data_IF_760850342334
#
_entry.id   IF_760850342334
#
_cell.length_a   1.000
_cell.length_b   1.000
_cell.length_c   1.000
_cell.angle_alpha   90.00
_cell.angle_beta   90.00
_cell.angle_gamma   90.00
#
_symmetry.space_group_name_H-M   'P 1'
#
loop_
_entity.id
_entity.type
_entity.pdbx_description
1 polymer ?
#
# COMPACT_ATOMS: atom_id res chain seq x y z
N UNK A 1 12.73 3.18 8.64
CA UNK A 1 11.90 3.11 8.73
C UNK A 1 11.27 2.24 9.25
N UNK A 2 9.81 2.57 9.91
CA UNK A 2 9.53 1.22 10.54
C UNK A 2 8.34 0.63 9.53
N UNK A 3 8.14 -0.76 9.73
CA UNK A 3 6.96 -1.56 9.48
C UNK A 3 6.16 -1.75 10.24
N UNK A 4 4.54 -1.73 10.43
CA UNK A 4 3.86 -1.74 11.13
C UNK A 4 2.95 -3.57 11.05
N UNK A 5 3.04 -4.30 11.64
CA UNK A 5 2.18 -5.40 11.42
C UNK A 5 1.16 -5.82 12.61
N UNK A 6 0.15 -5.21 12.10
CA UNK A 6 -0.59 -5.53 13.06
C UNK A 6 -1.21 -7.09 12.92
N UNK A 7 -0.90 -8.03 13.36
CA UNK A 7 -2.07 -9.30 13.57
C UNK A 7 -2.74 -9.40 14.44
N UNK A 8 -4.12 -9.58 13.68
CA UNK A 8 -4.84 -9.87 14.99
C UNK A 8 -5.14 -11.55 14.97
N UNK A 9 -4.87 -12.05 16.44
CA UNK A 9 -5.49 -13.21 16.46
C UNK A 9 -6.94 -13.01 17.83
N UNK A 10 -7.89 -13.96 17.38
CA UNK A 10 -9.07 -13.99 17.44
C UNK A 10 -9.39 -13.01 18.99
N UNK A 11 -10.42 -12.49 18.79
CA UNK A 11 -11.16 -11.76 20.05
C UNK A 11 -10.84 -11.28 21.66
N UNK A 12 -8.62 -11.34 21.52
CA UNK A 12 -8.43 -11.04 23.32
C UNK A 12 -7.23 -10.65 22.94
N UNK A 13 -6.33 -10.48 22.07
CA UNK A 13 -5.03 -10.12 21.83
C UNK A 13 -4.49 -9.93 20.41
N UNK A 14 -4.49 -8.36 20.64
CA UNK A 14 -3.37 -7.50 19.55
C UNK A 14 -2.18 -7.43 19.39
N UNK A 15 -1.16 -8.07 18.68
CA UNK A 15 0.42 -7.93 18.74
C UNK A 15 0.84 -7.39 18.02
N UNK A 16 1.18 -6.14 18.32
CA UNK A 16 2.21 -4.64 17.32
C UNK A 16 3.62 -5.34 17.10
N UNK A 17 3.82 -5.33 15.57
CA UNK A 17 5.38 -5.73 15.34
C UNK A 17 5.71 -4.27 14.96
N UNK A 18 6.86 -3.59 15.20
CA UNK A 18 7.36 -2.83 14.73
C UNK A 18 8.49 -3.26 14.19
N UNK A 19 9.19 -3.34 12.71
CA UNK A 19 10.67 -2.99 12.38
C UNK A 19 11.20 -2.14 12.06
N UNK A 20 12.29 -1.78 12.71
CA UNK A 20 13.08 -0.80 12.40
C UNK A 20 13.98 -0.61 11.56
N UNK A 21 13.83 -0.29 9.76
CA UNK A 21 15.36 -0.47 9.60
C UNK A 21 16.46 1.08 10.13
N UNK A 22 17.67 0.96 9.70
CA UNK A 22 18.05 2.30 10.50
C UNK A 22 18.04 3.19 9.21
N UNK A 23 18.52 4.62 9.27
CA UNK A 23 18.78 5.73 8.75
C UNK A 23 19.92 6.09 8.80
N UNK A 24 21.02 6.29 8.05
CA UNK A 24 22.63 6.60 7.58
C UNK A 24 22.96 8.05 8.38
N UNK A 25 24.11 7.95 8.87
CA UNK A 25 24.74 9.07 9.67
C UNK A 25 25.24 9.64 7.86
N UNK A 26 24.76 11.66 7.45
CA UNK A 26 25.60 11.96 6.45
C UNK A 26 26.02 12.97 7.26
N UNK A 27 26.99 13.70 6.50
CA UNK A 27 27.51 14.79 6.89
C UNK A 27 26.64 15.83 6.80
N UNK A 28 26.89 17.02 7.66
CA UNK A 28 25.56 17.93 7.40
C UNK A 28 25.08 18.92 6.58
N UNK A 29 25.98 19.35 5.63
CA UNK A 29 26.10 20.23 5.05
C UNK A 29 25.71 20.32 3.05
N UNK A 30 25.75 18.95 2.60
CA UNK A 30 24.92 18.72 1.37
C UNK A 30 23.66 17.72 1.09
N UNK A 31 23.29 17.10 2.17
CA UNK A 31 22.04 16.32 2.25
C UNK A 31 21.07 17.10 2.59
N UNK A 32 21.00 18.07 3.59
CA UNK A 32 19.68 18.96 3.66
C UNK A 32 19.24 19.49 2.81
N UNK A 33 19.66 19.42 1.78
CA UNK A 33 18.72 20.53 1.08
C UNK A 33 18.12 19.43 0.23
N UNK A 34 18.76 17.96 0.11
CA UNK A 34 18.10 17.10 -1.57
C UNK A 34 17.07 16.22 -0.62
N UNK A 35 17.02 15.84 0.90
CA UNK A 35 16.32 15.05 1.45
C UNK A 35 15.28 15.80 2.30
N UNK A 36 15.00 17.12 2.20
CA UNK A 36 13.73 17.76 3.04
C UNK A 36 12.47 17.97 1.80
N UNK A 37 13.08 17.25 0.54
CA UNK A 37 12.17 16.89 -0.61
C UNK A 37 11.13 15.75 -0.55
N UNK A 38 11.29 14.82 0.33
CA UNK A 38 10.45 13.39 0.66
C UNK A 38 9.90 13.24 1.25
N UNK A 39 9.09 13.27 2.32
CA UNK A 39 8.27 12.97 3.26
C UNK A 39 7.18 13.87 3.13
N UNK A 40 6.39 13.39 1.75
CA UNK A 40 5.13 13.61 2.14
C UNK A 40 4.47 12.51 2.44
N UNK A 41 3.58 12.78 3.99
CA UNK A 41 2.99 11.56 3.88
C UNK A 41 1.46 12.31 3.81
N UNK A 42 1.05 11.84 2.78
CA UNK A 42 -0.65 11.93 3.18
C UNK A 42 -0.82 10.71 3.77
N UNK A 43 -1.65 11.32 4.97
CA UNK A 43 -2.62 10.21 5.96
C UNK A 43 -3.21 9.54 4.80
N UNK A 44 -2.97 7.62 5.14
CA UNK A 44 -3.99 7.15 4.24
C UNK A 44 -5.39 6.58 4.28
N UNK A 45 -5.92 7.79 5.19
CA UNK A 45 -7.54 8.12 5.71
C UNK A 45 -7.75 8.86 5.24
N UNK A 46 -7.00 10.11 4.47
CA UNK A 46 -7.37 10.99 3.45
C UNK A 46 -7.30 10.54 2.04
N UNK A 47 -7.14 9.30 1.63
CA UNK A 47 -6.83 9.25 0.18
C UNK A 47 -7.99 8.53 0.14
N UNK A 48 -8.54 9.18 -1.13
CA UNK A 48 -10.39 8.91 -1.50
C UNK A 48 -10.18 8.12 -2.57
N UNK A 49 -10.79 7.56 -2.71
CA UNK A 49 -11.42 6.04 -3.46
C UNK A 49 -12.71 5.63 -3.93
N UNK A 50 -12.96 5.49 -5.26
CA UNK A 50 -14.79 4.98 -5.55
C UNK A 50 -15.07 3.66 -5.57
N UNK A 51 -16.00 3.38 -4.69
CA UNK A 51 -16.54 2.21 -3.53
C UNK A 51 -17.82 1.50 -4.79
N UNK A 52 -17.98 0.85 -5.53
CA UNK A 52 -19.19 0.02 -5.87
C UNK A 52 -19.23 -1.13 -5.76
N UNK A 53 -20.76 -1.11 -5.67
CA UNK A 53 -21.58 -2.62 -4.73
C UNK A 53 -20.39 -3.99 -5.43
N UNK A 54 -20.58 -3.72 -7.18
CA UNK A 54 -20.08 -4.97 -7.73
C UNK A 54 -19.81 -4.62 -9.46
N UNK A 55 -19.24 -4.58 -10.23
CA UNK A 55 -18.78 -4.28 -11.63
C UNK A 55 -20.07 -3.86 -12.21
N UNK A 56 -21.33 -3.92 -12.29
CA UNK A 56 -21.95 -3.19 -13.23
C UNK A 56 -22.75 -1.91 -12.23
N UNK A 57 -22.52 -1.62 -10.86
CA UNK A 57 -23.17 -0.57 -10.36
C UNK A 57 -22.16 0.72 -10.86
N UNK A 58 -23.37 1.79 -11.01
CA UNK A 58 -22.67 3.21 -11.57
C UNK A 58 -23.05 3.97 -10.27
N UNK A 59 -23.33 3.79 -8.83
CA UNK A 59 -23.23 4.95 -7.77
C UNK A 59 -22.45 4.42 -7.33
N UNK A 60 -21.02 5.09 -6.58
CA UNK A 60 -19.98 4.86 -5.93
C UNK A 60 -20.24 5.55 -4.94
N UNK A 61 -20.06 5.13 -3.76
CA UNK A 61 -19.58 5.29 -2.39
C UNK A 61 -18.23 6.16 -2.17
N UNK A 62 -18.02 7.30 -1.67
CA UNK A 62 -17.01 7.55 -1.21
C UNK A 62 -15.92 6.66 0.08
N UNK A 63 -14.85 6.03 -0.14
CA UNK A 63 -14.42 5.61 0.95
C UNK A 63 -13.30 6.46 1.18
N UNK A 64 -12.47 5.99 2.21
CA UNK A 64 -10.77 5.89 2.70
C UNK A 64 -10.36 4.75 1.96
N UNK A 65 -9.11 4.70 0.95
CA UNK A 65 -8.17 3.51 0.67
C UNK A 65 -7.75 3.09 1.95
N UNK A 66 -7.63 3.29 3.32
CA UNK A 66 -7.31 2.57 4.39
C UNK A 66 -8.24 1.42 4.83
N UNK A 67 -9.80 2.76 5.08
CA UNK A 67 -10.53 1.67 5.15
C UNK A 67 -11.03 0.58 3.91
N UNK A 68 -10.92 0.79 2.51
CA UNK A 68 -10.72 -0.52 2.25
C UNK A 68 -9.86 -1.30 1.97
N UNK A 69 -8.92 -1.00 1.91
CA UNK A 69 -7.75 -2.26 2.51
C UNK A 69 -8.20 -3.20 3.98
N UNK A 70 -8.28 -2.12 5.35
CA UNK A 70 -8.87 -2.99 5.88
C UNK A 70 -9.93 -4.07 6.09
N UNK A 71 -10.68 -3.59 4.88
CA UNK A 71 -11.98 -5.13 4.70
C UNK A 71 -11.67 -5.87 4.30
N UNK A 72 -10.32 -5.64 3.20
CA UNK A 72 -9.47 -6.54 2.53
C UNK A 72 -8.89 -7.86 3.39
N UNK A 73 -8.31 -7.15 4.70
CA UNK A 73 -7.54 -7.75 5.36
C UNK A 73 -8.33 -9.19 6.27
N UNK A 74 -9.51 -7.60 7.07
CA UNK A 74 -10.46 -8.84 7.46
C UNK A 74 -11.50 -9.44 6.65
N UNK A 75 -12.29 -10.54 7.80
CA UNK A 75 -12.91 -11.62 6.73
C UNK A 75 -14.04 -11.54 6.36
N UNK A 76 -14.25 -9.64 6.29
CA UNK A 76 -15.43 -9.55 5.63
C UNK A 76 -16.24 -10.29 4.83
N UNK A 77 -15.34 -10.55 3.52
CA UNK A 77 -15.50 -11.39 2.14
C UNK A 77 -15.06 -12.64 1.98
N UNK A 78 -14.57 -13.19 3.70
CA UNK A 78 -13.94 -14.52 3.57
C UNK A 78 -14.49 -15.71 2.97
N UNK A 79 -16.31 -15.84 3.41
CA UNK A 79 -16.85 -16.98 2.41
C UNK A 79 -16.72 -16.82 1.40
N UNK A 80 -17.18 -15.96 0.97
CA UNK A 80 -17.31 -15.58 -0.94
C UNK A 80 -15.82 -15.87 -1.58
N UNK A 81 -14.68 -15.00 -1.25
CA UNK A 81 -13.57 -15.34 -1.69
C UNK A 81 -13.26 -16.74 -1.50
N UNK A 82 -13.15 -17.42 -0.42
CA UNK A 82 -12.87 -18.79 -0.67
C UNK A 82 -13.64 -20.09 -1.51
N UNK A 83 -15.05 -19.87 -1.86
CA UNK A 83 -15.56 -20.42 -2.79
C UNK A 83 -15.77 -19.88 -3.57
N UNK A 84 -14.58 -18.55 -4.12
CA UNK A 84 -14.25 -18.06 -5.67
C UNK A 84 -12.66 -18.72 -6.26
N UNK A 85 -12.14 -19.11 -4.74
CA UNK A 85 -10.73 -19.63 -4.68
C UNK A 85 -10.53 -21.41 -5.08
N UNK A 86 -11.85 -22.07 -4.47
CA UNK A 86 -12.35 -23.28 -4.26
C UNK A 86 -12.60 -23.90 -5.85
N UNK A 87 -13.27 -22.68 -6.52
CA UNK A 87 -14.14 -22.81 -7.78
C UNK A 87 -12.79 -22.83 -8.50
N UNK A 88 -11.73 -21.64 -8.64
CA UNK A 88 -11.20 -21.19 -9.28
C UNK A 88 -10.00 -22.79 -8.97
N UNK A 89 -9.96 -23.30 -8.14
CA UNK A 89 -8.24 -24.58 -7.94
C UNK A 89 -9.13 -26.13 -8.81
N UNK A 90 -9.98 -25.72 -8.48
CA UNK A 90 -10.98 -27.07 -9.06
C UNK A 90 -11.31 -27.08 -10.93
N UNK A 91 -10.71 -25.56 -11.30
CA UNK A 91 -10.86 -25.40 -13.02
C UNK A 91 -12.32 -24.64 -13.39
N UNK A 92 -13.31 -24.31 -12.38
CA UNK A 92 -14.75 -24.15 -12.66
C UNK A 92 -14.58 -22.53 -12.40
N UNK A 93 -13.87 -22.24 -13.82
CA UNK A 93 -13.63 -20.41 -13.97
C UNK A 93 -14.91 -19.71 -14.31
N UNK A 94 -16.04 -20.40 -14.85
CA UNK A 94 -17.14 -20.09 -14.67
C UNK A 94 -17.86 -19.32 -13.60
N UNK A 95 -17.52 -20.56 -12.63
CA UNK A 95 -18.56 -20.31 -11.05
C UNK A 95 -17.91 -19.22 -10.05
N UNK A 96 -16.55 -19.24 -10.45
CA UNK A 96 -15.29 -18.28 -9.68
C UNK A 96 -15.69 -17.16 -10.35
N UNK A 97 -15.59 -16.90 -11.56
CA UNK A 97 -15.64 -15.22 -12.65
C UNK A 97 -17.57 -15.03 -11.84
N UNK A 98 -18.52 -15.57 -12.02
CA UNK A 98 -19.79 -15.10 -11.55
C UNK A 98 -20.17 -15.30 -10.06
N UNK A 99 -19.63 -15.69 -9.13
CA UNK A 99 -18.98 -14.79 -7.75
C UNK A 99 -18.30 -13.90 -8.08
N UNK A 100 -17.22 -13.65 -8.42
CA UNK A 100 -16.34 -12.79 -8.47
C UNK A 100 -17.20 -11.20 -9.13
N UNK A 101 -18.24 -11.13 -9.85
CA UNK A 101 -18.65 -10.21 -10.02
C UNK A 101 -19.98 -9.71 -9.28
N UNK A 102 -20.37 -10.59 -8.09
CA UNK A 102 -20.89 -10.04 -7.39
C UNK A 102 -19.99 -9.40 -5.76
N UNK A 103 -18.78 -9.21 -6.10
CA UNK A 103 -17.79 -8.19 -5.06
C UNK A 103 -18.11 -7.17 -4.91
N UNK A 104 -17.93 -6.39 -4.18
CA UNK A 104 -17.54 -4.67 -4.20
C UNK A 104 -16.26 -4.73 -4.63
N UNK A 105 -15.90 -3.78 -5.62
CA UNK A 105 -15.02 -3.41 -6.27
C UNK A 105 -14.74 -1.99 -5.95
N UNK A 106 -13.54 -1.59 -5.77
CA UNK A 106 -12.99 0.03 -6.30
C UNK A 106 -12.28 0.52 -7.13
N UNK A 107 -11.82 1.73 -6.98
CA UNK A 107 -10.99 2.54 -8.07
C UNK A 107 -9.47 3.09 -7.66
N UNK A 108 -8.29 2.10 -7.34
CA UNK A 108 -7.85 2.53 -6.50
C UNK A 108 -7.05 3.85 -7.13
N UNK A 109 -7.01 4.12 -8.35
CA UNK A 109 -6.32 5.36 -9.11
C UNK A 109 -7.29 6.59 -8.34
N UNK A 110 -8.58 6.73 -7.65
CA UNK A 110 -9.41 8.49 -7.62
C UNK A 110 -10.45 7.79 -7.09
N UNK A 111 -11.20 8.90 -7.55
CA UNK A 111 -13.01 9.05 -7.29
C UNK A 111 -13.63 9.65 -8.66
N UNK A 112 -14.92 9.19 -8.24
CA UNK A 112 -15.66 9.30 -10.29
C UNK A 112 -16.93 9.20 -9.61
N UNK A 113 -17.69 10.29 -10.68
CA UNK A 113 -19.46 10.44 -10.70
C UNK A 113 -20.01 9.58 -11.02
N UNK A 114 -20.53 8.68 -10.61
CA UNK A 114 -21.04 7.59 -11.43
C UNK A 114 -20.40 6.13 -11.91
N UNK A 115 -20.68 6.37 -13.00
CA UNK A 115 -19.88 4.92 -13.75
C UNK A 115 -18.00 4.96 -13.79
N UNK A 116 -17.44 3.83 -13.07
CA UNK A 116 -16.13 4.01 -13.54
C UNK A 116 -15.66 3.92 -15.08
N UNK A 117 -15.93 5.23 -15.68
CA UNK A 117 -15.12 5.50 -16.74
C UNK A 117 -14.08 6.61 -16.81
N UNK A 118 -13.59 7.09 -17.92
CA UNK A 118 -12.39 8.06 -17.93
C UNK A 118 -12.95 9.47 -17.45
N UNK A 119 -14.61 9.74 -18.51
CA UNK A 119 -14.99 10.83 -18.62
C UNK A 119 -15.59 11.26 -17.09
N UNK A 120 -15.48 10.18 -16.32
CA UNK A 120 -16.76 10.60 -14.62
C UNK A 120 -15.21 10.60 -13.74
N UNK A 121 -14.10 10.72 -14.27
CA UNK A 121 -13.10 10.99 -13.01
C UNK A 121 -13.23 12.34 -12.47
N UNK A 122 -12.90 12.50 -11.37
CA UNK A 122 -12.98 13.60 -10.39
C UNK A 122 -11.45 13.53 -9.97
N UNK A 123 -11.11 13.10 -8.98
CA UNK A 123 -9.87 13.41 -8.27
C UNK A 123 -9.00 12.19 -8.27
N UNK A 124 -7.61 12.45 -8.33
CA UNK A 124 -6.50 11.43 -8.21
C UNK A 124 -6.20 10.87 -6.81
N UNK A 125 -6.29 10.21 -6.50
CA UNK A 125 -5.80 9.42 -5.20
C UNK A 125 -4.64 9.52 -4.90
N UNK A 126 -3.80 9.66 -6.00
CA UNK A 126 -2.12 9.02 -6.20
C UNK A 126 -1.73 7.81 -5.73
N UNK A 127 -3.04 6.79 -5.75
CA UNK A 127 -2.92 5.42 -5.51
C UNK A 127 -2.33 5.14 -6.87
N UNK A 128 -1.45 4.38 -7.63
CA UNK A 128 -1.64 2.73 -7.93
C UNK A 128 -1.29 1.58 -7.68
N UNK A 129 -2.20 1.25 -8.53
CA UNK A 129 -2.30 -0.59 -8.11
C UNK A 129 -2.14 -1.41 -9.36
N UNK A 130 -1.10 -2.34 -8.89
CA UNK A 130 -0.90 -3.58 -9.61
C UNK A 130 -1.45 -4.59 -9.62
N UNK A 131 -2.02 -5.66 -10.35
CA UNK A 131 -2.00 -7.05 -10.33
C UNK A 131 -1.26 -7.86 -10.75
N UNK A 132 -0.44 -9.25 -9.94
CA UNK A 132 0.23 -9.83 -10.31
C UNK A 132 -0.43 -11.59 -10.52
N UNK A 133 -1.19 -11.96 -11.61
CA UNK A 133 -1.75 -13.10 -11.76
C UNK A 133 -0.75 -13.96 -11.29
N UNK A 134 -1.35 -15.67 -10.76
CA UNK A 134 -0.56 -16.58 -11.23
C UNK A 134 0.07 -16.95 -10.53
N UNK A 135 0.34 -15.84 -8.94
CA UNK A 135 1.22 -16.29 -8.02
C UNK A 135 1.37 -17.45 -6.67
N UNK A 136 2.28 -18.57 -7.53
CA UNK A 136 2.75 -19.69 -6.53
C UNK A 136 2.93 -19.35 -4.97
N UNK A 137 3.64 -18.38 -4.43
CA UNK A 137 3.65 -17.84 -3.14
C UNK A 137 3.76 -16.66 -2.72
N UNK A 138 1.88 -16.25 -2.61
CA UNK A 138 1.24 -14.97 -2.48
C UNK A 138 1.76 -14.64 -1.26
N UNK A 139 1.97 -15.84 -0.08
CA UNK A 139 3.03 -15.04 1.52
C UNK A 139 4.15 -14.42 1.00
N UNK A 140 5.01 -15.09 0.10
CA UNK A 140 6.43 -14.03 0.12
C UNK A 140 6.20 -12.91 -0.71
N UNK A 141 5.35 -13.05 -1.30
CA UNK A 141 5.44 -11.74 -2.38
C UNK A 141 5.15 -10.51 -1.36
N UNK A 142 3.64 -11.03 -0.72
CA UNK A 142 3.13 -10.05 0.41
C UNK A 142 4.25 -9.56 1.27
N UNK A 143 5.68 -10.31 2.02
CA UNK A 143 6.19 -10.23 3.07
C UNK A 143 7.02 -9.10 2.12
N UNK A 144 8.06 -9.39 0.57
CA UNK A 144 8.94 -9.06 0.14
C UNK A 144 8.06 -7.38 -0.03
N UNK A 145 7.20 -7.16 -0.73
CA UNK A 145 6.54 -5.87 -0.59
C UNK A 145 5.81 -5.15 0.78
N UNK A 146 6.33 -5.36 1.82
CA UNK A 146 6.06 -5.09 3.31
C UNK A 146 7.57 -4.72 3.78
N UNK A 147 8.60 -5.60 3.32
CA UNK A 147 9.70 -5.03 3.48
C UNK A 147 10.29 -4.03 2.74
N UNK A 148 9.44 -3.47 1.65
CA UNK A 148 9.88 -2.57 0.73
C UNK A 148 9.17 -0.89 0.68
N UNK A 149 10.17 -0.04 1.15
CA UNK A 149 9.66 1.35 2.09
C UNK A 149 8.18 1.84 0.95
N UNK A 150 8.37 1.99 -0.44
CA UNK A 150 7.06 2.46 -1.36
C UNK A 150 6.22 1.54 -1.58
N UNK A 151 5.92 0.19 -0.75
CA UNK A 151 4.31 -0.40 -0.63
C UNK A 151 3.55 0.08 0.61
N UNK A 152 2.39 0.89 -0.33
CA UNK A 152 1.73 1.75 0.50
C UNK A 152 0.86 0.39 0.92
N UNK A 153 0.37 -0.80 0.22
CA UNK A 153 -0.32 -2.33 0.70
C UNK A 153 -0.12 -2.72 -0.44
N UNK A 154 -0.22 -4.10 0.10
CA UNK A 154 -0.31 -5.28 -1.03
C UNK A 154 -1.19 -6.46 0.15
N UNK A 155 -1.92 -7.08 -1.42
CA UNK A 155 -3.13 -8.30 -0.58
C UNK A 155 -3.05 -9.30 -1.75
N UNK A 156 -3.75 -10.14 -1.45
CA UNK A 156 -4.20 -11.48 -2.10
C UNK A 156 -5.40 -10.85 -2.87
N UNK A 157 -5.26 -11.41 -4.49
CA UNK A 157 -6.71 -11.16 -4.70
C UNK A 157 -7.63 -12.24 -4.66
N UNK A 158 -8.90 -11.97 -5.31
CA UNK A 158 -10.16 -13.05 -4.91
C UNK A 158 -9.47 -13.96 -5.72
N UNK A 159 -8.60 -14.29 -6.49
CA UNK A 159 -8.28 -15.99 -6.92
C UNK A 159 -6.89 -16.12 -6.44
N UNK A 160 -5.50 -16.51 -7.67
CA UNK A 160 -4.41 -16.69 -6.86
C UNK A 160 -3.15 -15.47 -7.35
N UNK A 161 -3.77 -14.81 -7.23
CA UNK A 161 -2.80 -13.39 -7.52
C UNK A 161 -2.17 -12.66 -6.09
N UNK A 162 -1.54 -11.22 -6.49
CA UNK A 162 -1.21 -10.46 -5.52
C UNK A 162 -1.38 -9.04 -6.54
N UNK A 163 -2.05 -8.10 -5.54
CA UNK A 163 -2.12 -6.80 -5.76
C UNK A 163 -1.40 -6.22 -5.02
N UNK A 164 -0.57 -4.87 -5.74
CA UNK A 164 0.45 -4.10 -4.70
C UNK A 164 0.14 -2.39 -5.01
N UNK A 165 -0.44 -1.78 -3.96
CA UNK A 165 -0.27 -0.68 -4.16
C UNK A 165 0.75 0.58 -3.55
N UNK A 166 1.19 1.94 -4.54
CA UNK A 166 2.33 2.11 -4.12
C UNK A 166 1.33 3.87 -4.11
N UNK A 167 2.06 4.70 -3.73
CA UNK A 167 1.78 6.29 -3.96
C UNK A 167 2.87 6.88 -4.95
N UNK A 168 2.06 7.78 -5.61
CA UNK A 168 3.21 8.46 -6.77
C UNK A 168 2.49 9.86 -6.10
N UNK A 169 3.57 10.76 -6.38
CA UNK A 169 3.45 11.98 -6.19
C UNK A 169 3.76 12.84 -8.16
N UNK A 170 2.68 13.80 -8.34
CA UNK A 170 3.08 14.59 -9.50
C UNK A 170 2.26 13.22 -10.76
N UNK A 171 1.10 12.76 -10.34
CA UNK A 171 0.59 11.74 -11.20
C UNK A 171 -0.75 12.32 -11.60
N UNK A 172 -0.87 13.45 -11.62
CA UNK A 172 -2.18 14.05 -12.13
C UNK A 172 -2.20 14.54 -13.49
N UNK A 173 -3.19 13.55 -14.63
CA UNK A 173 -2.81 14.04 -15.61
C UNK A 173 -1.78 12.93 -16.45
N UNK A 174 -0.98 12.15 -15.64
CA UNK A 174 -0.02 11.41 -15.78
C UNK A 174 -0.02 10.07 -15.03
N UNK A 175 -1.14 9.27 -15.12
CA UNK A 175 -1.26 8.16 -14.46
C UNK A 175 -0.59 6.67 -15.16
N UNK A 176 -0.61 6.82 -16.65
CA UNK A 176 0.07 5.99 -17.06
C UNK A 176 1.47 5.83 -17.13
N UNK A 177 2.11 7.31 -16.64
CA UNK A 177 3.41 7.19 -16.38
C UNK A 177 3.84 6.95 -15.11
N UNK A 178 3.12 7.21 -14.11
CA UNK A 178 3.15 6.50 -12.61
C UNK A 178 3.26 4.67 -12.89
N UNK A 179 1.91 4.44 -13.34
CA UNK A 179 2.09 3.02 -13.70
C UNK A 179 3.13 2.65 -14.14
N UNK A 180 3.93 3.47 -15.26
CA UNK A 180 5.11 2.38 -15.70
C UNK A 180 6.14 2.48 -14.72
N UNK A 181 6.43 3.45 -14.41
CA UNK A 181 7.25 3.83 -12.90
C UNK A 181 7.35 2.73 -12.09
N UNK A 182 5.81 2.77 -11.32
CA UNK A 182 6.20 1.61 -10.47
C UNK A 182 5.65 0.40 -10.52
N UNK A 183 5.10 0.24 -11.82
CA UNK A 183 5.34 -1.40 -12.55
C UNK A 183 6.38 -2.26 -13.07
N UNK A 184 7.32 -0.78 -13.20
CA UNK A 184 8.88 -1.69 -13.71
C UNK A 184 10.05 -2.26 -12.37
N UNK A 185 9.48 -0.82 -11.01
CA UNK A 185 9.73 -1.14 -10.00
C UNK A 185 9.95 -2.40 -9.47
N UNK A 186 8.37 -2.71 -9.30
CA UNK A 186 7.91 -4.00 -8.57
C UNK A 186 7.97 -5.31 -9.70
N UNK A 187 8.21 -4.96 -10.67
CA UNK A 187 8.25 -6.56 -11.77
C UNK A 187 9.65 -6.38 -11.33
N UNK A 188 11.04 -5.77 -11.38
CA UNK A 188 12.67 -5.76 -11.16
C UNK A 188 12.34 -6.23 -9.39
N UNK A 189 11.71 -5.66 -8.44
CA UNK A 189 11.81 -6.54 -7.01
C UNK A 189 11.24 -7.49 -6.89
N UNK A 190 10.36 -8.24 -7.27
CA UNK A 190 9.36 -9.32 -7.15
C UNK A 190 10.42 -10.40 -8.21
N UNK A 191 10.47 -9.99 -9.37
CA UNK A 191 10.59 -10.66 -10.28
C UNK A 191 9.62 -11.39 -11.24
N UNK A 192 8.52 -10.60 -11.30
CA UNK A 192 7.42 -10.67 -11.41
C UNK A 192 6.95 -9.95 -12.64
N UNK A 193 5.91 -10.23 -13.67
CA UNK A 193 5.30 -9.15 -14.52
C UNK A 193 3.87 -8.71 -14.11
N UNK A 194 3.56 -7.78 -13.66
CA UNK A 194 2.27 -6.94 -13.67
C UNK A 194 1.63 -7.25 -14.57
N UNK A 195 0.29 -7.29 -14.61
CA UNK A 195 -0.97 -7.30 -15.78
C UNK A 195 -1.02 -5.98 -16.26
N UNK A 196 -1.12 -5.62 -17.70
CA UNK A 196 -0.52 -4.66 -18.41
C UNK A 196 -1.65 -3.99 -18.78
N UNK A 197 -2.36 -4.35 -18.60
CA UNK A 197 -4.18 -3.86 -18.50
C UNK A 197 -4.53 -3.16 -17.12
N UNK A 198 -3.70 -2.80 -16.41
CA UNK A 198 -3.98 -1.43 -15.50
C UNK A 198 -3.17 -0.60 -15.45
N UNK A 199 -3.53 -0.10 -16.63
CA UNK A 199 -3.04 1.25 -17.30
C UNK A 199 -3.60 2.27 -17.24
N UNK A 200 -4.92 2.61 -17.29
CA UNK A 200 -5.93 3.73 -17.08
C UNK A 200 -6.49 3.82 -15.10
N UNK A 201 -7.08 4.86 -15.26
CA UNK A 201 -7.84 5.48 -13.83
C UNK A 201 -8.91 4.78 -13.36
N UNK A 202 -9.37 4.29 -14.52
CA UNK A 202 -11.13 3.48 -14.25
C UNK A 202 -10.55 2.01 -14.05
N UNK A 203 -9.57 1.39 -13.98
CA UNK A 203 -9.74 0.01 -13.76
C UNK A 203 -9.91 0.07 -12.35
N UNK A 204 -10.92 -1.22 -11.84
CA UNK A 204 -10.99 -1.44 -10.79
C UNK A 204 -10.65 -2.83 -10.11
N UNK A 205 -10.61 -2.74 -8.98
CA UNK A 205 -10.10 -3.59 -8.37
C UNK A 205 -10.98 -4.48 -7.09
N UNK A 206 -11.44 -5.61 -7.12
CA UNK A 206 -12.37 -6.51 -6.56
C UNK A 206 -12.03 -6.22 -4.98
N UNK A 207 -12.53 -6.66 -3.89
CA UNK A 207 -12.59 -6.56 -2.60
C UNK A 207 -12.02 -8.43 -2.75
N UNK A 208 -11.31 -8.07 -1.57
CA UNK A 208 -10.62 -9.51 -1.06
C UNK A 208 -10.72 -9.60 0.02
N UNK A 209 -10.09 -11.28 0.91
CA UNK A 209 -9.73 -12.15 1.52
C UNK A 209 -8.02 -11.91 1.80
N UNK A 210 -7.96 -11.38 2.95
CA UNK A 210 -5.79 -11.41 2.65
C UNK A 210 -5.56 -11.26 4.10
N UNK A 211 -5.67 -12.18 4.88
CA UNK A 211 -6.13 -12.08 6.24
C UNK A 211 -4.36 -11.97 6.16
N UNK A 212 -3.04 -12.22 5.86
CA UNK A 212 -2.07 -12.01 5.96
C UNK A 212 -1.27 -10.70 4.29
N UNK A 213 -2.57 -9.82 4.33
CA UNK A 213 -2.16 -8.81 3.70
C UNK A 213 -1.25 -7.79 4.95
N UNK A 214 -0.84 -6.48 3.86
CA UNK A 214 -0.01 -5.64 4.38
C UNK A 214 -0.86 -4.64 4.28
N UNK A 215 -0.84 -3.22 4.83
CA UNK A 215 -0.85 -2.05 5.13
C UNK A 215 0.42 -1.19 5.78
N UNK A 216 1.04 -0.24 4.86
CA UNK A 216 1.95 0.30 5.47
C UNK A 216 1.08 1.71 6.50
N UNK A 217 2.43 1.67 7.38
CA UNK A 217 1.68 2.63 8.43
C UNK A 217 2.37 3.92 8.10
N UNK A 218 3.56 3.98 7.37
CA UNK A 218 4.58 5.04 6.98
C UNK A 218 5.13 4.22 5.31
N UNK A 219 5.00 5.22 4.35
CA UNK A 219 5.44 4.69 2.92
C UNK A 219 6.78 6.33 2.60
N UNK A 220 7.03 5.50 1.35
CA UNK A 220 8.17 6.53 0.55
C UNK A 220 6.97 6.82 -0.67
N UNK A 221 7.05 7.89 -0.80
CA UNK A 221 6.17 8.36 -2.29
C UNK A 221 7.30 8.08 -3.44
N UNK A 222 6.66 7.33 -4.53
CA UNK A 222 7.54 7.70 -5.94
C UNK A 222 6.89 8.99 -6.11
N UNK A 223 8.18 9.49 -6.94
CA UNK A 223 7.78 10.94 -7.72
C UNK A 223 8.26 10.95 -9.03
N UNK A 224 7.24 11.64 -9.77
CA UNK A 224 7.22 11.78 -10.91
C UNK A 224 7.89 13.07 -11.01
N UNK A 225 8.99 13.22 -12.05
CA UNK A 225 9.91 14.70 -12.13
C UNK A 225 8.97 15.76 -13.38
N UNK A 226 8.84 16.72 -12.73
CA UNK A 226 7.64 18.11 -14.11
C UNK A 226 8.76 17.23 -15.28
N UNK A 227 7.81 17.63 -16.52
CA UNK A 227 8.38 18.01 -17.83
C UNK A 227 8.88 19.32 -17.20
N UNK A 228 9.90 19.45 -17.84
CA UNK A 228 10.79 20.78 -17.96
C UNK A 228 10.47 20.70 -19.57
N UNK A 229 9.74 21.88 -20.06
CA UNK A 229 9.48 22.10 -21.34
C UNK A 229 11.18 21.67 -22.20
N UNK A 230 11.46 20.93 -22.68
CA UNK A 230 12.69 20.94 -23.64
C UNK A 230 12.46 21.20 -24.72
N UNK A 231 13.09 22.55 -25.07
CA UNK A 231 13.27 23.04 -25.86
C UNK A 231 13.88 21.66 -26.70
N UNK A 232 13.57 21.14 -28.22
CA UNK A 232 13.55 20.07 -29.12
C UNK A 232 15.16 20.15 -29.47
N UNK A 233 15.72 19.33 -28.94
CA UNK A 233 16.86 18.65 -29.59
C UNK A 233 17.25 16.70 -29.30
N UNK A 234 16.98 16.01 -30.51
CA UNK A 234 17.17 15.33 -30.55
C UNK A 234 17.94 14.58 -30.12
N UNK A 235 18.14 12.94 -28.81
CA UNK A 235 19.07 12.12 -29.10
C UNK A 235 18.76 10.97 -28.42
N UNK A 236 17.25 9.99 -28.33
CA UNK A 236 17.38 9.27 -27.59
C UNK A 236 18.27 8.34 -27.14
N UNK A 237 19.29 7.92 -25.52
CA UNK A 237 20.09 6.82 -24.88
C UNK A 237 19.28 6.53 -23.78
N UNK A 238 18.77 5.38 -24.20
CA UNK A 238 18.25 4.30 -22.64
C UNK A 238 19.74 4.54 -21.56
N UNK A 239 19.42 5.31 -20.97
CA UNK A 239 20.07 5.32 -19.44
C UNK A 239 19.85 4.03 -18.58
N UNK A 240 20.60 2.98 -18.86
CA UNK A 240 20.42 1.76 -17.66
C UNK A 240 20.52 2.82 -16.54
N UNK A 241 19.35 2.60 -15.58
CA UNK A 241 19.76 2.66 -14.25
C UNK A 241 20.75 1.94 -13.45
N UNK A 242 21.72 2.58 -12.58
CA UNK A 242 22.54 1.69 -11.69
C UNK A 242 21.84 0.91 -11.04
N UNK A 243 22.62 -0.55 -10.16
CA UNK A 243 21.84 -1.13 -9.74
C UNK A 243 22.13 -0.59 -8.47
N UNK A 244 20.94 -0.65 -7.43
CA UNK A 244 21.50 -0.36 -5.98
C UNK A 244 21.73 -1.18 -5.51
N UNK A 245 23.07 -0.54 -3.99
CA UNK A 245 23.89 -1.99 -3.46
C UNK A 245 22.82 -1.89 -2.20
N UNK A 246 22.96 -3.29 -1.87
CA UNK A 246 22.69 -3.50 -1.12
C UNK A 246 23.59 -3.51 0.27
N UNK A 247 23.46 -2.55 1.25
CA UNK A 247 24.27 -2.20 2.45
C UNK A 247 23.60 -2.78 3.98
N UNK A 248 24.04 -3.72 4.74
CA UNK A 248 24.09 -4.26 6.08
C UNK A 248 24.15 -3.29 6.95
N UNK A 249 23.38 -2.30 7.93
CA UNK A 249 23.48 -1.38 9.01
C UNK A 249 22.90 -1.75 10.36
N UNK A 250 23.47 -2.30 11.40
CA UNK A 250 22.84 -2.35 12.46
C UNK A 250 22.45 -1.21 13.03
N UNK A 251 21.34 -1.34 14.31
CA UNK A 251 20.90 -0.09 14.47
C UNK A 251 21.29 0.29 15.98
N UNK A 252 21.48 1.70 16.41
CA UNK A 252 21.71 2.21 17.57
C UNK A 252 20.70 1.33 18.77
N UNK A 253 21.32 1.38 19.71
CA UNK A 253 20.35 0.64 20.78
C UNK A 253 19.66 2.22 21.50
N UNK A 254 18.59 2.09 21.28
CA UNK A 254 17.87 2.65 22.50
C UNK A 254 16.98 1.79 23.78
N UNK A 255 17.14 2.35 24.42
CA UNK A 255 16.80 1.51 25.74
C UNK A 255 15.13 0.88 25.87
N UNK A 256 14.78 -0.28 26.54
CA UNK A 256 14.26 -0.99 27.05
C UNK A 256 13.38 -0.03 27.92
N UNK A 257 13.60 0.56 27.96
CA UNK A 257 13.31 1.82 29.48
C UNK A 257 13.07 3.37 29.00
N UNK A 258 13.31 3.79 27.71
CA UNK A 258 13.17 4.91 26.85
C UNK A 258 11.76 4.59 26.16
N UNK A 259 11.42 3.17 25.33
CA UNK A 259 10.43 2.53 24.98
C UNK A 259 9.15 2.38 25.97
N UNK A 260 9.84 1.86 27.35
CA UNK A 260 8.45 2.30 27.72
C UNK A 260 8.06 3.42 28.49
N UNK A 261 8.63 4.12 28.83
CA UNK A 261 8.51 5.21 29.09
C UNK A 261 7.73 6.46 28.06
N UNK A 262 8.03 6.38 26.87
CA UNK A 262 7.15 6.54 25.84
C UNK A 262 5.89 5.87 25.81
N UNK A 263 5.76 4.82 25.54
CA UNK A 263 4.62 3.95 25.15
C UNK A 263 3.85 4.27 26.61
N UNK A 264 3.65 4.46 27.86
CA UNK A 264 3.17 5.30 29.23
C UNK A 264 2.68 6.38 28.97
N UNK A 265 3.68 7.47 28.54
CA UNK A 265 3.58 8.89 28.56
C UNK A 265 2.37 8.78 27.46
N UNK A 266 2.43 8.01 26.20
CA UNK A 266 1.64 8.19 24.94
C UNK A 266 -0.08 7.92 25.66
N UNK A 267 -0.09 6.61 26.45
CA UNK A 267 -1.16 5.98 26.87
C UNK A 267 -2.31 6.99 27.55
N UNK A 268 -1.17 7.39 28.72
CA UNK A 268 -1.43 8.38 29.56
C UNK A 268 -2.18 9.81 29.14
N UNK A 269 -1.91 10.05 27.72
CA UNK A 269 -2.07 11.42 27.20
C UNK A 269 -3.71 10.87 26.21
N UNK A 270 -3.74 9.44 25.48
CA UNK A 270 -4.60 9.51 24.71
C UNK A 270 -5.10 7.79 25.05
N UNK A 271 -6.05 7.98 25.85
CA UNK A 271 -6.26 6.91 26.38
C UNK A 271 -7.32 5.40 25.68
N UNK A 272 -6.85 4.43 25.75
CA UNK A 272 -7.62 3.44 24.83
C UNK A 272 -8.71 3.10 24.98
N UNK A 273 -9.93 4.04 25.06
CA UNK A 273 -11.18 3.99 24.99
C UNK A 273 -11.78 2.95 24.24
N UNK A 274 -12.69 2.25 24.35
CA UNK A 274 -13.81 1.36 23.64
C UNK A 274 -14.00 2.14 22.23
N UNK A 275 -13.63 1.59 21.45
CA UNK A 275 -13.84 2.34 20.09
C UNK A 275 -12.91 3.11 19.50
N UNK A 276 -11.96 3.35 19.99
CA UNK A 276 -10.71 4.34 19.77
C UNK A 276 -9.84 3.78 19.73
N UNK A 277 -9.63 2.22 20.39
CA UNK A 277 -8.25 1.44 20.51
C UNK A 277 -7.43 1.26 18.81
N UNK A 278 -7.64 0.87 17.97
CA UNK A 278 -7.50 1.26 16.90
C UNK A 278 -6.54 2.38 16.29
N UNK A 279 -7.59 3.12 16.33
CA UNK A 279 -6.82 4.97 16.00
C UNK A 279 -5.71 5.07 16.80
N UNK A 280 -5.89 5.12 17.98
CA UNK A 280 -5.27 5.25 19.31
C UNK A 280 -3.13 4.38 19.27
N UNK A 281 -3.80 3.50 18.72
CA UNK A 281 -2.58 2.14 19.00
C UNK A 281 -1.63 2.54 17.58
N UNK A 282 -2.33 2.78 16.59
CA UNK A 282 -1.65 3.21 15.50
C UNK A 282 -1.09 4.92 15.02
N UNK A 283 -1.94 5.83 15.81
CA UNK A 283 -1.24 6.36 16.11
C UNK A 283 0.22 7.02 17.14
N UNK A 284 -0.14 5.59 18.28
CA UNK A 284 1.28 5.45 18.95
C UNK A 284 2.25 4.99 17.82
N UNK A 285 2.23 3.97 17.48
CA UNK A 285 2.75 3.39 16.50
C UNK A 285 3.71 4.67 15.44
N UNK A 286 3.11 5.63 14.59
CA UNK A 286 3.56 6.56 14.37
C UNK A 286 3.94 7.66 15.04
N UNK A 287 3.52 8.05 16.20
CA UNK A 287 4.68 8.81 17.11
C UNK A 287 5.83 8.09 17.49
N UNK A 288 5.65 7.13 17.34
CA UNK A 288 7.10 6.29 18.08
C UNK A 288 7.90 6.23 16.56
N UNK A 289 7.44 6.11 15.58
CA UNK A 289 8.24 6.43 14.59
C UNK A 289 8.91 7.74 14.35
N UNK A 290 8.10 8.42 14.12
CA UNK A 290 8.85 9.97 14.76
C UNK A 290 9.58 10.11 15.12
N UNK A 291 9.97 9.35 16.52
CA UNK A 291 10.69 9.99 17.52
C UNK A 291 12.24 8.85 17.42
N UNK A 292 11.81 7.76 16.20
CA UNK A 292 13.32 6.90 15.79
C UNK A 292 13.44 5.56 16.92
N UNK A 293 12.22 5.67 17.38
CA UNK A 293 11.65 4.30 18.48
C UNK A 293 11.92 3.02 18.02
N UNK A 294 12.36 1.99 18.46
CA UNK A 294 12.25 0.74 18.25
C UNK A 294 11.77 0.38 19.16
N UNK A 295 10.13 -0.29 18.64
CA UNK A 295 9.59 -1.28 19.42
C UNK A 295 9.95 -2.46 18.92
N UNK A 296 10.36 -3.22 19.24
CA UNK A 296 10.15 -4.75 19.60
C UNK A 296 9.48 -5.30 19.86
N UNK A 297 9.21 -5.27 20.91
CA UNK A 297 8.12 -6.59 21.36
C UNK A 297 7.13 -5.65 22.38
N UNK A 298 5.75 -5.73 22.52
CA UNK A 298 5.05 -5.28 23.21
C UNK A 298 4.01 -6.06 23.19
#
# INVERSE_FOLDING_TARGET
VFICFIKYYSHREATLFLISRPLFPLSDSQVTQSYKKQFYMKALEEIKVSVYENVYSKKPKVMSFLEVIIMCIHPVYASIINAIRRYYAEGDHAAAQKLKSQLPCFTPAGTFDGAHAIKNFLLPSHIVGLDYDHVKDRLQVIQRCAADPHTVAAIESPTDGVKVFAYVEGIENRHREGQQLVSRYYNQLLGLESDPACKDESRLCYFSYSPNGYVAGLYQAFVLEPHLKEETNASSENKVLPPFPLQDNTPENVSEAEIAQFISSYIFLHPLTAGQRHSNVFKLACEASRRHLSLIHI
#
